data_IF_424137734898
#
_entry.id   IF_424137734898
#
_cell.length_a   1.000
_cell.length_b   1.000
_cell.length_c   1.000
_cell.angle_alpha   90.00
_cell.angle_beta   90.00
_cell.angle_gamma   90.00
#
_symmetry.space_group_name_H-M   'P 1'
#
loop_
_entity.id
_entity.type
_entity.pdbx_description
1 polymer ?
#
# COMPACT_ATOMS: atom_id res chain seq x y z
N UNK A 1 -15.81 -12.66 -10.72
CA UNK A 1 -15.50 -12.35 -9.64
C UNK A 1 -16.66 -12.02 -8.75
N UNK A 2 -16.77 -12.66 -7.65
CA UNK A 2 -18.35 -12.27 -6.67
C UNK A 2 -17.83 -10.77 -5.93
N UNK A 3 -18.33 -10.44 -4.99
CA UNK A 3 -18.27 -9.61 -4.23
C UNK A 3 -17.89 -9.87 -2.58
N UNK A 4 -17.86 -11.31 -2.59
CA UNK A 4 -17.01 -11.99 -1.53
C UNK A 4 -15.68 -11.85 -1.70
N UNK A 5 -15.09 -12.68 -3.17
CA UNK A 5 -13.97 -12.61 -3.40
C UNK A 5 -13.18 -11.33 -3.79
N UNK A 6 -13.99 -10.26 -3.73
CA UNK A 6 -12.89 -9.25 -4.02
C UNK A 6 -12.79 -8.41 -2.51
N UNK A 7 -13.88 -8.89 -1.74
CA UNK A 7 -13.67 -8.28 -0.39
C UNK A 7 -12.53 -9.17 -0.05
N UNK A 8 -12.33 -10.33 0.34
CA UNK A 8 -11.00 -10.58 0.39
C UNK A 8 -9.73 -10.62 -0.06
N UNK A 9 -9.46 -10.39 -1.41
CA UNK A 9 -8.62 -9.90 -2.25
C UNK A 9 -8.52 -8.48 -1.50
N UNK A 10 -9.08 -7.60 -1.21
CA UNK A 10 -9.09 -6.27 -0.81
C UNK A 10 -7.95 -6.55 0.41
N UNK A 11 -8.56 -7.57 1.37
CA UNK A 11 -8.25 -7.68 2.57
C UNK A 11 -6.77 -8.59 2.61
N UNK A 12 -6.40 -9.33 2.01
CA UNK A 12 -4.89 -9.66 0.81
C UNK A 12 -3.84 -8.69 0.97
N UNK A 13 -4.52 -7.83 0.03
CA UNK A 13 -3.63 -6.69 -0.25
C UNK A 13 -3.17 -5.93 0.60
N UNK A 14 -4.38 -5.26 1.42
CA UNK A 14 -4.11 -4.13 2.78
C UNK A 14 -3.06 -4.88 3.66
N UNK A 15 -3.48 -6.20 3.82
CA UNK A 15 -2.75 -6.78 4.84
C UNK A 15 -0.99 -7.52 4.22
N UNK A 16 -1.07 -7.43 3.05
CA UNK A 16 0.37 -7.39 2.42
C UNK A 16 1.08 -6.06 2.38
N UNK A 17 -0.27 -5.14 2.18
CA UNK A 17 1.42 -3.82 2.24
C UNK A 17 1.20 -2.74 3.47
N UNK A 18 0.46 -3.67 4.93
CA UNK A 18 0.71 -3.10 5.93
C UNK A 18 2.52 -4.02 6.06
N UNK A 19 2.88 -5.72 6.36
CA UNK A 19 4.08 -6.51 6.46
C UNK A 19 5.17 -5.25 5.63
N UNK A 20 4.53 -4.95 4.86
CA UNK A 20 5.90 -4.26 3.52
C UNK A 20 6.10 -3.07 4.43
N UNK A 21 5.31 -2.66 5.04
CA UNK A 21 5.76 -1.27 5.58
C UNK A 21 6.35 -1.83 6.89
N UNK A 22 6.27 -2.57 7.48
CA UNK A 22 6.56 -2.95 8.74
C UNK A 22 8.11 -3.55 8.61
N UNK A 23 8.41 -4.30 7.56
CA UNK A 23 9.82 -4.87 6.59
C UNK A 23 10.62 -3.77 6.62
N UNK A 24 10.01 -3.20 5.70
CA UNK A 24 10.50 -1.24 4.96
C UNK A 24 11.10 -0.44 6.70
N UNK A 25 10.20 -0.37 7.76
CA UNK A 25 10.33 0.54 8.75
C UNK A 25 11.82 -0.17 9.56
N UNK A 26 11.38 -1.29 9.62
CA UNK A 26 12.87 -1.99 10.14
C UNK A 26 14.28 -2.19 9.26
N UNK A 27 14.13 -1.90 7.80
CA UNK A 27 15.09 -2.31 7.11
C UNK A 27 16.14 -0.74 6.73
N UNK A 28 15.34 -0.11 7.61
CA UNK A 28 16.20 1.96 7.25
C UNK A 28 16.21 1.84 5.72
N UNK A 29 15.19 1.60 4.69
CA UNK A 29 15.51 1.92 3.05
C UNK A 29 15.65 2.96 2.72
N UNK A 30 14.47 4.09 3.29
CA UNK A 30 14.09 4.85 3.01
C UNK A 30 14.38 6.31 3.91
N UNK A 31 14.32 6.90 3.75
CA UNK A 31 14.54 8.21 4.95
C UNK A 31 12.79 8.26 5.67
N UNK A 32 13.28 9.05 6.88
CA UNK A 32 11.98 9.20 8.19
C UNK A 32 11.01 9.72 7.63
N UNK A 33 10.73 10.81 7.23
CA UNK A 33 10.24 11.89 6.13
C UNK A 33 9.24 10.99 5.51
N UNK A 34 9.88 10.77 4.32
CA UNK A 34 9.17 9.29 3.42
C UNK A 34 8.59 8.63 3.66
N UNK A 35 8.87 7.70 5.06
CA UNK A 35 8.11 6.69 5.59
C UNK A 35 7.17 7.33 6.37
N UNK A 36 7.04 8.21 6.81
CA UNK A 36 5.77 8.39 7.97
C UNK A 36 4.64 9.43 6.15
N UNK A 37 5.48 9.39 5.42
CA UNK A 37 3.92 10.05 4.26
C UNK A 37 3.56 8.71 3.53
N UNK A 38 4.37 7.88 3.24
CA UNK A 38 3.82 6.38 2.87
C UNK A 38 3.26 5.39 3.96
N UNK A 39 3.43 5.56 5.28
CA UNK A 39 2.47 5.08 6.07
C UNK A 39 1.03 6.22 5.91
N UNK A 40 0.77 7.28 6.72
CA UNK A 40 -0.42 7.85 6.06
C UNK A 40 -0.87 7.39 5.38
N UNK A 41 -0.81 7.24 3.54
CA UNK A 41 -0.93 6.89 2.80
C UNK A 41 -1.51 5.54 3.23
N UNK A 42 -1.08 4.75 3.49
CA UNK A 42 -1.58 3.44 3.59
C UNK A 42 -3.02 3.05 4.99
N UNK A 43 -2.37 4.03 5.84
CA UNK A 43 -3.69 4.72 6.96
C UNK A 43 -5.11 4.87 6.10
N UNK A 44 -4.79 5.66 5.09
CA UNK A 44 -5.86 6.31 4.19
C UNK A 44 -6.34 5.21 3.09
N UNK A 45 -5.81 4.32 3.15
CA UNK A 45 -6.32 3.06 2.14
C UNK A 45 -7.07 2.26 3.10
N UNK A 46 -6.38 1.87 4.16
CA UNK A 46 -7.35 0.98 4.99
C UNK A 46 -8.39 1.63 5.87
N UNK A 47 -8.56 2.89 6.28
CA UNK A 47 -9.34 3.45 6.98
C UNK A 47 -10.18 4.49 6.27
N UNK A 48 -10.92 3.78 4.91
CA UNK A 48 -11.73 4.71 4.04
C UNK A 48 -13.03 5.00 4.64
N UNK A 49 -13.83 5.91 4.81
CA UNK A 49 -15.09 6.01 5.49
C UNK A 49 -16.41 5.58 4.93
N UNK A 50 -16.09 5.10 3.91
CA UNK A 50 -16.92 3.48 3.57
C UNK A 50 -16.48 2.30 3.55
N UNK A 51 -17.17 1.78 4.83
CA UNK A 51 -16.79 0.01 4.77
C UNK A 51 -16.47 -0.72 3.30
N UNK A 52 -15.57 -1.72 3.28
CA UNK A 52 -15.11 -2.37 1.99
C UNK A 52 -16.81 -3.27 1.86
N UNK A 53 -17.29 -3.60 3.27
CA UNK A 53 -18.54 -4.04 3.16
C UNK A 53 -19.41 -3.46 2.05
N UNK A 54 -20.12 -2.10 2.31
CA UNK A 54 -20.91 -1.40 2.04
C UNK A 54 -20.39 -0.98 0.25
N UNK A 55 -19.34 -1.06 -0.05
CA UNK A 55 -19.14 -0.52 -1.58
C UNK A 55 -19.63 -1.80 -2.47
N UNK A 56 -19.59 -1.50 -3.39
CA UNK A 56 -20.17 -1.80 -4.81
C UNK A 56 -18.62 -2.73 -5.50
N UNK A 57 -18.78 -4.04 -5.94
CA UNK A 57 -18.37 -4.51 -6.88
C UNK A 57 -17.14 -3.58 -7.45
N UNK A 58 -17.27 -2.70 -8.20
CA UNK A 58 -16.63 -1.79 -8.76
C UNK A 58 -15.81 -0.97 -8.15
N UNK A 59 -16.20 -0.54 -6.87
CA UNK A 59 -15.44 0.04 -6.25
C UNK A 59 -14.68 -0.16 -5.37
N UNK A 60 -14.64 -1.70 -5.11
CA UNK A 60 -13.50 -2.75 -4.17
C UNK A 60 -12.60 -2.54 -5.27
N UNK A 61 -12.95 -3.24 -6.75
CA UNK A 61 -11.62 -3.18 -7.68
C UNK A 61 -10.59 -2.19 -7.34
N UNK A 62 -11.75 -0.85 -7.88
CA UNK A 62 -10.73 0.58 -7.48
C UNK A 62 -9.84 0.60 -6.51
N UNK A 63 -10.40 0.50 -5.11
CA UNK A 63 -9.57 0.48 -3.82
C UNK A 63 -8.30 -0.51 -3.66
N UNK A 64 -8.82 -1.92 -4.52
CA UNK A 64 -7.47 -2.98 -4.67
C UNK A 64 -6.40 -2.09 -5.49
N UNK A 65 -7.05 -1.73 -6.72
CA UNK A 65 -5.70 -0.85 -7.69
C UNK A 65 -4.88 -0.08 -6.76
N UNK A 66 -6.20 0.59 -6.12
CA UNK A 66 -5.69 1.65 -5.45
C UNK A 66 -3.85 1.61 -4.47
N UNK A 67 -4.51 0.43 -3.92
CA UNK A 67 -3.33 -0.28 -3.07
C UNK A 67 -2.28 -0.76 -3.91
N UNK A 68 -2.62 -1.23 -4.94
CA UNK A 68 -1.76 -1.99 -5.83
C UNK A 68 -0.59 -0.99 -6.24
N UNK A 69 -1.04 0.12 -7.09
CA UNK A 69 0.04 1.61 -7.69
C UNK A 69 -0.03 1.68 -6.38
N UNK A 70 0.11 2.01 -5.15
CA UNK A 70 0.35 2.96 -3.93
C UNK A 70 1.58 1.91 -3.80
N UNK A 71 1.47 0.27 -3.52
CA UNK A 71 2.96 -0.54 -3.35
C UNK A 71 3.92 -0.62 -4.46
N UNK A 72 3.65 -0.69 -5.83
CA UNK A 72 4.46 -0.37 -7.28
C UNK A 72 4.82 1.03 -6.56
N UNK A 73 4.95 2.06 -6.42
CA UNK A 73 5.40 3.58 -6.32
C UNK A 73 6.45 3.31 -5.34
N UNK A 74 5.89 2.81 -4.06
CA UNK A 74 6.87 2.57 -2.64
C UNK A 74 8.33 1.45 -3.30
N UNK A 75 7.50 0.57 -4.54
CA UNK A 75 8.72 -0.34 -4.29
C UNK A 75 9.67 0.35 -5.45
N UNK A 76 9.54 1.03 -6.39
CA UNK A 76 9.80 2.03 -7.27
C UNK A 76 10.34 3.08 -6.83
N UNK A 77 10.33 3.64 -5.57
CA UNK A 77 10.54 5.21 -4.42
C UNK A 77 11.98 4.16 -3.94
N UNK A 78 12.06 3.28 -3.36
CA UNK A 78 12.80 2.54 -2.91
C UNK A 78 14.37 2.10 -3.32
N UNK A 79 13.83 1.21 -4.78
CA UNK A 79 14.51 1.27 -6.16
C UNK A 79 15.52 2.15 -6.45
N UNK A 80 14.83 3.51 -6.69
CA UNK A 80 15.42 4.86 -7.10
C UNK A 80 16.70 5.20 -5.90
N UNK A 81 15.99 5.41 -4.84
CA UNK A 81 16.73 5.70 -3.53
C UNK A 81 17.79 5.27 -3.19
N UNK A 82 17.65 3.59 -3.35
CA UNK A 82 19.22 2.96 -3.51
C UNK A 82 19.96 2.80 -4.55
N UNK A 83 19.55 3.21 -5.99
CA UNK A 83 20.72 3.82 -6.89
C UNK A 83 21.34 5.15 -6.56
N UNK A 84 20.49 5.92 -6.57
CA UNK A 84 21.19 7.33 -5.50
C UNK A 84 22.43 7.24 -4.63
N UNK A 85 22.44 6.21 -3.61
CA UNK A 85 23.26 5.82 -2.37
C UNK A 85 24.28 5.29 -2.75
N UNK A 86 24.13 4.77 -4.06
CA UNK A 86 25.00 3.54 -4.47
C UNK A 86 26.69 4.28 -5.24
N UNK A 87 25.58 5.56 -5.81
CA UNK A 87 26.57 6.47 -6.92
C UNK A 87 27.07 7.91 -6.57
N UNK A 88 27.14 7.99 -4.75
CA UNK A 88 28.04 8.53 -3.60
C UNK A 88 28.95 7.83 -3.01
#
# INVERSE_FOLDING_TARGET
MSRDQLLEGLRVELDAADEFMQELLEADLLPDELLREYLRDLTLLQCKHIPAEMCSEGKLMERTDEVSIWMENLKWEIANYQKVDRDD
#
